data_IF_300937055259
#
_entry.id   IF_300937055259
#
_cell.length_a   1.000
_cell.length_b   1.000
_cell.length_c   1.000
_cell.angle_alpha   90.00
_cell.angle_beta   90.00
_cell.angle_gamma   90.00
#
_symmetry.space_group_name_H-M   'P 1'
#
loop_
_entity.id
_entity.type
_entity.pdbx_description
1 polymer ?
#
# COMPACT_ATOMS: atom_id res chain seq x y z
N UNK A 1 -25.56 -23.15 -10.82
CA UNK A 1 -24.90 -22.19 -9.79
C UNK A 1 -24.38 -20.89 -10.18
N UNK A 2 -25.13 -20.02 -8.97
CA UNK A 2 -24.32 -18.29 -9.35
C UNK A 2 -22.97 -18.27 -8.91
N UNK A 3 -22.09 -17.67 -10.59
CA UNK A 3 -21.26 -17.53 -9.51
C UNK A 3 -20.83 -16.26 -8.37
N UNK A 4 -19.74 -17.24 -7.34
CA UNK A 4 -19.58 -16.20 -6.22
C UNK A 4 -19.08 -14.92 -6.82
N UNK A 5 -19.31 -13.74 -6.39
CA UNK A 5 -18.47 -12.53 -6.86
C UNK A 5 -17.42 -12.50 -6.36
N UNK A 6 -16.18 -12.62 -7.41
CA UNK A 6 -14.71 -12.98 -6.88
C UNK A 6 -14.50 -11.70 -5.77
N UNK A 7 -15.11 -10.55 -5.51
CA UNK A 7 -14.98 -9.20 -5.14
C UNK A 7 -15.96 -8.66 -4.39
N UNK A 8 -15.94 -7.83 -3.50
CA UNK A 8 -17.26 -6.62 -3.32
C UNK A 8 -16.10 -5.39 -2.93
N UNK A 9 -16.83 -4.65 -3.16
CA UNK A 9 -16.50 -3.09 -2.69
C UNK A 9 -17.31 -2.72 -1.92
N UNK A 10 -17.28 -1.91 -1.23
CA UNK A 10 -18.34 -0.94 -0.22
C UNK A 10 -17.40 0.70 -0.21
N UNK A 11 -18.70 1.58 -0.14
CA UNK A 11 -18.43 2.76 0.10
C UNK A 11 -18.71 3.43 1.25
N UNK A 12 -17.58 3.38 2.29
CA UNK A 12 -17.94 3.24 3.36
C UNK A 12 -16.55 3.71 4.10
N UNK A 13 -16.85 4.37 5.40
CA UNK A 13 -15.51 4.40 6.22
C UNK A 13 -14.94 3.40 6.93
N UNK A 14 -13.93 2.91 6.28
CA UNK A 14 -13.25 1.88 6.60
C UNK A 14 -12.83 1.37 8.32
N UNK A 15 -12.88 2.44 9.17
CA UNK A 15 -12.66 2.26 11.07
C UNK A 15 -14.21 1.91 11.29
N UNK A 16 -15.39 2.23 10.63
CA UNK A 16 -16.39 1.68 10.57
C UNK A 16 -16.52 0.27 10.37
N UNK A 17 -16.31 0.30 9.25
CA UNK A 17 -16.82 -0.82 8.49
C UNK A 17 -15.87 -2.42 9.34
N UNK A 18 -14.95 -1.82 9.50
CA UNK A 18 -14.11 -3.25 10.51
C UNK A 18 -14.27 -2.82 11.87
N UNK A 19 -15.25 -2.24 12.56
CA UNK A 19 -15.76 -1.87 13.76
C UNK A 19 -17.04 -2.91 13.63
N UNK A 20 -17.35 -3.25 12.91
CA UNK A 20 -19.13 -3.98 12.84
C UNK A 20 -18.68 -5.47 11.88
N UNK A 21 -17.37 -5.57 11.46
CA UNK A 21 -17.16 -6.83 10.77
C UNK A 21 -17.12 -7.86 11.80
N UNK A 22 -17.24 -9.32 11.53
CA UNK A 22 -17.38 -10.27 11.91
C UNK A 22 -15.57 -10.96 12.17
N UNK A 23 -15.34 -10.78 13.82
CA UNK A 23 -14.06 -11.14 14.09
C UNK A 23 -13.50 -12.66 13.37
N UNK A 24 -12.25 -12.88 12.95
CA UNK A 24 -11.33 -13.66 12.24
C UNK A 24 -12.28 -14.36 11.31
N UNK A 25 -12.67 -13.09 10.21
CA UNK A 25 -12.76 -13.39 8.89
C UNK A 25 -12.56 -13.15 7.79
N UNK A 26 -11.35 -12.18 8.46
CA UNK A 26 -9.82 -11.59 7.16
C UNK A 26 -9.07 -12.28 6.82
N UNK A 27 -8.48 -13.40 5.92
CA UNK A 27 -7.32 -13.77 6.26
C UNK A 27 -6.05 -13.03 5.85
N UNK A 28 -5.76 -11.74 5.29
CA UNK A 28 -4.85 -11.17 5.23
C UNK A 28 -5.65 -10.08 4.58
N UNK A 29 -4.86 -8.64 5.22
CA UNK A 29 -4.84 -7.34 4.30
C UNK A 29 -3.29 -6.98 3.67
N UNK A 30 -3.70 -5.98 2.13
CA UNK A 30 -3.08 -5.93 1.43
C UNK A 30 -3.29 -4.24 1.33
N UNK A 31 -2.53 -2.94 1.26
CA UNK A 31 -2.97 -2.12 1.56
C UNK A 31 -2.07 -0.74 1.56
N UNK A 32 -2.41 0.70 1.24
CA UNK A 32 -1.80 1.68 0.84
C UNK A 32 -2.36 2.67 1.43
N UNK A 33 -2.31 2.71 2.92
CA UNK A 33 -3.18 3.39 3.68
C UNK A 33 -2.86 4.86 3.46
N UNK A 34 -3.76 5.67 3.91
CA UNK A 34 -3.06 7.36 4.13
C UNK A 34 -2.38 7.74 4.99
N UNK A 35 -1.33 8.28 4.94
CA UNK A 35 0.06 8.18 5.88
C UNK A 35 -0.59 9.45 7.64
N UNK A 36 -2.03 9.48 7.22
CA UNK A 36 -2.26 10.44 8.46
C UNK A 36 -1.75 11.76 8.25
N UNK A 37 -0.97 12.13 7.13
CA UNK A 37 -0.90 13.66 7.13
C UNK A 37 -1.76 14.01 5.78
N UNK A 38 -2.26 15.77 6.59
CA UNK A 38 -3.00 16.31 5.31
C UNK A 38 -1.61 16.87 4.55
N UNK A 39 -1.54 15.66 3.24
CA UNK A 39 -0.57 15.94 2.11
C UNK A 39 -0.89 17.32 1.37
N UNK A 40 -1.62 18.06 1.22
CA UNK A 40 -2.08 19.09 0.71
C UNK A 40 -3.33 19.69 1.27
N UNK A 41 -2.50 20.56 1.66
CA UNK A 41 -3.47 22.28 1.70
C UNK A 41 -4.37 22.48 0.51
N UNK A 42 -5.19 23.02 0.37
CA UNK A 42 -5.68 23.95 -0.56
C UNK A 42 -5.25 24.46 -1.38
N UNK A 43 -4.78 25.31 -1.10
CA UNK A 43 -3.48 26.43 -1.57
C UNK A 43 -2.69 25.54 -2.18
N UNK A 44 -1.94 24.49 -2.09
CA UNK A 44 -0.87 23.93 -2.33
C UNK A 44 -1.43 22.98 -3.85
N UNK A 45 -2.90 22.53 -3.38
CA UNK A 45 -3.39 21.57 -4.46
C UNK A 45 -3.61 22.33 -5.52
N UNK A 46 -4.24 23.94 -4.96
CA UNK A 46 -4.34 25.06 -6.49
C UNK A 46 -3.18 25.66 -6.76
N UNK A 47 -1.79 25.52 -6.50
CA UNK A 47 -0.18 26.01 -7.02
C UNK A 47 0.13 24.59 -7.93
N UNK A 48 -0.26 23.22 -7.51
CA UNK A 48 -0.30 22.03 -7.85
C UNK A 48 -0.88 22.27 -9.56
N UNK A 49 -2.19 22.98 -9.81
CA UNK A 49 -2.75 22.87 -11.13
C UNK A 49 -2.21 23.79 -11.57
N UNK A 50 -1.87 25.28 -10.81
CA UNK A 50 -1.27 25.81 -12.08
C UNK A 50 0.04 25.90 -12.08
N UNK A 51 0.36 24.76 -11.75
CA UNK A 51 2.19 24.84 -12.26
C UNK A 51 2.92 25.52 -11.02
N UNK A 52 2.57 26.03 -10.86
CA UNK A 52 3.31 27.09 -9.48
C UNK A 52 3.54 26.26 -8.23
N UNK A 53 5.11 26.50 -7.63
CA UNK A 53 5.26 26.41 -6.16
C UNK A 53 5.93 25.01 -6.35
N UNK A 54 6.44 24.04 -7.34
CA UNK A 54 7.24 22.95 -7.39
C UNK A 54 8.89 23.64 -7.28
N UNK A 55 9.30 23.36 -6.35
CA UNK A 55 10.96 23.77 -6.64
C UNK A 55 11.93 22.83 -7.02
N UNK A 56 11.32 23.67 -8.18
CA UNK A 56 12.07 23.28 -10.00
C UNK A 56 13.80 23.83 -9.50
N UNK A 57 14.58 23.68 -8.36
CA UNK A 57 15.74 23.91 -8.62
C UNK A 57 16.83 23.31 -9.20
N UNK A 58 15.94 22.03 -9.87
CA UNK A 58 17.06 21.49 -10.54
C UNK A 58 16.51 20.43 -11.58
N UNK A 59 17.71 20.13 -12.90
CA UNK A 59 16.78 19.42 -13.96
C UNK A 59 15.47 18.61 -13.34
N UNK A 60 14.58 18.49 -14.09
CA UNK A 60 13.22 17.91 -13.86
C UNK A 60 13.86 16.50 -14.06
N UNK A 61 14.53 16.01 -14.67
CA UNK A 61 15.02 14.81 -14.82
C UNK A 61 16.08 14.53 -13.95
N UNK A 62 15.75 13.47 -13.62
CA UNK A 62 17.25 12.55 -12.86
C UNK A 62 17.07 11.19 -13.14
N UNK A 63 18.44 10.71 -13.86
CA UNK A 63 18.18 9.25 -13.88
C UNK A 63 17.02 8.76 -14.74
N UNK A 64 17.08 9.59 -15.73
CA UNK A 64 15.82 9.51 -16.86
C UNK A 64 14.23 9.25 -16.31
N UNK A 65 13.64 9.97 -14.75
CA UNK A 65 12.86 9.64 -14.29
C UNK A 65 12.56 11.28 -13.90
N UNK A 66 11.18 11.90 -14.78
CA UNK A 66 10.60 13.30 -14.47
C UNK A 66 10.28 13.15 -13.30
N UNK A 67 10.41 14.13 -12.86
CA UNK A 67 10.04 14.69 -11.50
C UNK A 67 8.69 15.52 -11.77
N UNK A 68 7.90 14.88 -10.58
CA UNK A 68 6.37 15.61 -10.38
C UNK A 68 6.71 16.15 -9.62
N UNK A 69 5.66 17.58 -9.19
CA UNK A 69 5.90 18.79 -8.53
C UNK A 69 4.93 18.28 -7.45
N UNK A 70 5.95 17.84 -5.94
CA UNK A 70 4.85 17.36 -5.03
C UNK A 70 5.00 18.40 -3.28
N UNK A 71 4.26 18.98 -2.74
CA UNK A 71 4.48 19.56 -1.53
C UNK A 71 5.56 18.68 -0.55
N UNK A 72 6.40 19.44 -0.03
CA UNK A 72 7.28 18.81 0.59
C UNK A 72 6.24 18.50 2.00
N UNK A 73 6.70 17.45 2.45
CA UNK A 73 6.92 17.25 4.49
C UNK A 73 8.53 17.57 5.14
N UNK A 74 8.77 18.79 5.27
CA UNK A 74 9.75 19.15 5.39
C UNK A 74 9.70 18.96 7.10
N UNK A 75 8.94 19.59 8.11
CA UNK A 75 8.93 18.91 9.22
C UNK A 75 7.31 18.53 9.71
N UNK A 76 7.61 17.44 10.33
CA UNK A 76 6.41 16.86 10.81
C UNK A 76 6.69 17.17 12.63
N UNK A 77 5.56 18.15 13.03
CA UNK A 77 5.53 18.36 14.65
C UNK A 77 4.66 17.00 15.24
N UNK A 78 5.31 17.48 16.97
CA UNK A 78 4.72 16.31 17.60
C UNK A 78 3.32 16.19 17.14
N UNK A 79 1.95 16.93 17.31
CA UNK A 79 0.91 16.54 17.31
C UNK A 79 0.78 16.20 15.75
N UNK A 80 1.65 16.41 14.80
CA UNK A 80 1.47 15.19 13.61
C UNK A 80 1.60 13.74 13.99
N UNK A 81 2.32 13.30 14.51
CA UNK A 81 2.76 12.43 14.96
C UNK A 81 2.22 11.49 15.98
N UNK A 82 1.00 11.97 16.71
CA UNK A 82 0.65 11.82 18.06
C UNK A 82 -0.66 11.47 16.93
N UNK A 83 -1.54 12.47 16.07
CA UNK A 83 -2.48 11.74 15.31
C UNK A 83 -2.39 10.71 14.15
N UNK A 84 -0.92 10.58 13.86
CA UNK A 84 -0.69 9.14 12.80
C UNK A 84 -0.40 8.03 13.78
N UNK A 85 -0.18 8.31 14.84
CA UNK A 85 0.10 7.46 15.88
C UNK A 85 -1.17 6.59 16.30
N UNK A 86 -2.02 7.57 16.12
CA UNK A 86 -3.55 7.21 17.21
C UNK A 86 -4.14 6.32 15.74
N UNK A 87 -3.86 7.17 13.91
CA UNK A 87 -5.17 6.65 13.18
C UNK A 87 -4.35 5.24 13.14
N UNK A 88 -3.15 4.91 13.18
CA UNK A 88 -2.52 3.45 13.09
C UNK A 88 -2.79 2.79 14.33
N UNK A 89 -2.91 2.70 15.64
CA UNK A 89 -3.02 2.25 16.69
C UNK A 89 -4.76 1.95 16.83
N UNK A 90 -5.89 3.04 16.08
CA UNK A 90 -6.56 2.14 16.05
C UNK A 90 -7.02 1.28 14.65
N UNK A 91 -6.34 1.48 13.39
CA UNK A 91 -6.23 0.33 12.41
C UNK A 91 -5.46 -0.96 12.82
N UNK A 92 -4.58 -0.94 13.09
CA UNK A 92 -4.10 -1.86 14.29
C UNK A 92 -4.72 -3.28 14.65
N UNK A 93 -5.42 -2.38 15.41
CA UNK A 93 -6.50 -3.04 16.75
C UNK A 93 -7.66 -3.31 16.28
N UNK A 94 -8.58 -2.78 15.25
CA UNK A 94 -9.52 -3.19 14.31
C UNK A 94 -9.62 -4.20 13.51
N UNK A 95 -8.02 -4.27 13.08
CA UNK A 95 -7.56 -5.00 11.94
C UNK A 95 -6.78 -6.35 12.65
N UNK A 96 -6.61 -6.07 14.08
CA UNK A 96 -6.35 -7.66 15.08
C UNK A 96 -7.41 -8.74 15.12
N UNK A 97 -8.91 -7.76 15.19
CA UNK A 97 -9.56 -8.57 15.87
C UNK A 97 -10.35 -9.29 14.50
N UNK A 98 -10.89 -8.54 13.40
CA UNK A 98 -10.89 -9.30 12.07
C UNK A 98 -10.45 -10.13 11.18
N UNK A 99 -9.07 -10.21 11.97
CA UNK A 99 -8.22 -11.42 10.91
C UNK A 99 -7.63 -12.56 12.01
N UNK A 100 -7.85 -13.62 11.20
CA UNK A 100 -7.74 -15.03 11.89
C UNK A 100 -6.20 -15.23 11.84
N UNK A 101 -5.97 -15.92 13.06
CA UNK A 101 -4.82 -16.18 13.78
C UNK A 101 -3.23 -16.36 12.03
N UNK A 102 -2.30 -16.01 12.50
CA UNK A 102 -1.40 -16.02 11.38
C UNK A 102 -1.80 -15.11 10.05
N UNK A 103 -2.20 -14.55 10.23
CA UNK A 103 -3.23 -13.78 9.10
C UNK A 103 -1.78 -12.91 8.82
N UNK A 104 -1.35 -12.06 7.46
CA UNK A 104 -0.54 -10.85 7.42
C UNK A 104 -1.33 -9.53 7.11
N UNK A 105 -0.36 -8.89 7.70
CA UNK A 105 -0.77 -7.10 6.86
C UNK A 105 0.04 -6.79 6.05
N UNK A 106 -0.09 -6.32 5.15
CA UNK A 106 1.31 -5.95 3.77
C UNK A 106 0.71 -4.19 3.61
N UNK A 107 1.53 -3.45 4.66
CA UNK A 107 1.01 -2.07 4.51
C UNK A 107 2.13 -1.31 4.02
N UNK A 108 2.17 -0.54 3.06
CA UNK A 108 2.73 0.67 2.18
C UNK A 108 3.24 1.63 3.73
N UNK A 109 4.00 1.93 3.51
CA UNK A 109 4.49 3.14 4.53
C UNK A 109 5.70 4.22 3.92
N UNK A 110 5.80 5.23 4.29
CA UNK A 110 7.28 6.16 4.36
C UNK A 110 8.20 6.00 5.22
N UNK A 111 9.82 5.78 4.68
CA UNK A 111 10.56 5.26 5.81
C UNK A 111 10.59 6.31 6.96
N UNK A 112 10.00 7.78 6.92
CA UNK A 112 10.19 8.32 8.12
C UNK A 112 9.53 8.02 9.06
N UNK A 113 8.46 7.97 8.62
CA UNK A 113 7.16 7.17 9.44
C UNK A 113 6.80 5.75 9.78
N UNK A 114 7.78 4.88 9.59
CA UNK A 114 7.78 3.37 9.37
C UNK A 114 7.46 3.44 10.77
N UNK A 115 8.51 3.85 11.78
CA UNK A 115 8.56 3.72 12.87
C UNK A 115 6.73 4.01 14.11
N UNK A 116 6.77 5.06 13.81
CA UNK A 116 5.24 4.88 14.12
C UNK A 116 4.10 4.03 13.85
N UNK A 117 4.28 3.69 12.33
CA UNK A 117 3.28 2.19 12.02
C UNK A 117 4.05 0.60 12.63
N UNK A 118 4.73 0.81 12.78
CA UNK A 118 5.56 -0.11 13.25
C UNK A 118 5.56 -0.30 15.20
N UNK A 119 5.25 0.64 15.47
CA UNK A 119 5.03 0.65 17.10
C UNK A 119 3.42 0.69 17.42
N UNK A 120 2.65 1.08 16.28
CA UNK A 120 1.07 1.08 16.55
C UNK A 120 0.30 -0.65 16.64
N UNK A 121 1.28 -1.00 15.44
CA UNK A 121 1.36 -2.85 15.29
C UNK A 121 1.77 -3.38 16.30
N UNK A 122 3.12 -3.30 16.50
CA UNK A 122 3.53 -4.24 17.33
C UNK A 122 2.72 -3.86 18.92
N UNK A 123 2.46 -2.93 19.54
CA UNK A 123 1.52 -2.33 20.95
C UNK A 123 0.36 -3.38 20.53
N UNK A 124 -0.22 -3.61 19.35
CA UNK A 124 -1.63 -4.59 19.31
C UNK A 124 -1.62 -5.57 19.16
N UNK A 125 -0.42 -6.32 19.47
CA UNK A 125 -0.03 -7.32 19.43
C UNK A 125 0.31 -8.24 18.30
N UNK A 126 0.41 -7.68 17.54
CA UNK A 126 1.16 -8.30 15.83
C UNK A 126 2.54 -8.33 15.94
N UNK A 127 3.20 -9.41 15.45
CA UNK A 127 4.77 -10.22 15.37
C UNK A 127 5.08 -9.18 14.17
N UNK A 128 6.40 -7.79 14.04
CA UNK A 128 6.64 -7.74 12.92
C UNK A 128 7.60 -8.50 12.15
N UNK A 129 7.50 -9.16 10.64
CA UNK A 129 7.59 -10.23 10.32
C UNK A 129 8.77 -9.26 8.97
N UNK A 130 8.93 -8.57 9.02
CA UNK A 130 9.96 -7.75 8.03
C UNK A 130 9.23 -6.46 7.45
N UNK A 131 10.36 -6.44 6.26
CA UNK A 131 9.74 -5.11 5.18
C UNK A 131 9.87 -5.34 4.00
N UNK A 132 9.40 -4.89 2.53
CA UNK A 132 9.48 -5.22 1.48
C UNK A 132 10.05 -3.66 1.01
N UNK A 133 11.40 -3.92 0.37
CA UNK A 133 11.63 -2.53 -0.29
C UNK A 133 10.98 -2.36 -1.55
N UNK A 134 10.03 -1.86 -1.96
CA UNK A 134 10.31 -1.28 -3.14
C UNK A 134 10.81 -0.29 -3.66
N UNK A 135 11.55 -0.84 -4.56
CA UNK A 135 12.80 -0.43 -5.42
C UNK A 135 11.89 0.40 -6.77
N UNK A 136 11.56 1.48 -6.53
CA UNK A 136 11.04 3.23 -7.80
C UNK A 136 12.04 4.05 -7.28
N UNK A 137 12.54 4.62 -8.69
CA UNK A 137 12.77 5.90 -8.70
C UNK A 137 12.24 6.79 -8.41
N UNK A 138 11.85 7.47 -7.31
CA UNK A 138 11.22 8.35 -6.75
C UNK A 138 12.31 10.08 -6.96
N UNK A 139 11.75 10.78 -7.13
CA UNK A 139 12.14 12.66 -7.31
C UNK A 139 11.89 12.79 -6.01
N UNK A 140 11.84 12.01 -4.93
CA UNK A 140 11.64 12.97 -3.57
C UNK A 140 12.66 12.87 -2.61
N UNK A 141 13.10 14.18 -2.06
CA UNK A 141 14.19 14.27 -1.17
C UNK A 141 15.39 14.90 -2.15
N UNK A 142 16.65 14.86 -1.45
CA UNK A 142 17.90 15.19 -2.05
C UNK A 142 17.58 16.72 -2.45
N UNK A 143 16.77 17.54 -1.74
CA UNK A 143 16.72 18.90 -2.27
C UNK A 143 17.51 19.78 -1.18
N UNK A 144 17.95 20.88 -2.18
CA UNK A 144 19.63 21.81 -0.99
C UNK A 144 18.47 22.75 -0.31
N UNK A 145 19.21 23.62 1.14
CA UNK A 145 18.56 23.91 1.73
C UNK A 145 17.91 25.33 1.00
N UNK A 146 16.53 25.80 1.54
CA UNK A 146 15.68 26.55 0.91
C UNK A 146 16.16 28.08 1.17
N UNK A 147 16.70 29.10 0.17
CA UNK A 147 16.73 30.47 0.12
C UNK A 147 18.42 30.20 0.28
N UNK A 148 19.09 29.00 0.42
CA UNK A 148 20.70 28.90 0.51
C UNK A 148 21.30 28.14 -0.37
N UNK A 149 20.82 27.69 -1.64
CA UNK A 149 21.34 26.12 -2.75
C UNK A 149 22.59 26.82 -3.37
N UNK A 150 22.86 28.25 -3.12
CA UNK A 150 23.68 28.62 -3.90
C UNK A 150 24.97 28.61 -2.85
N UNK A 151 24.67 28.92 -1.97
CA UNK A 151 25.91 28.81 -0.95
C UNK A 151 26.70 27.73 -0.17
N UNK A 152 25.30 26.77 0.10
CA UNK A 152 25.76 25.62 0.12
C UNK A 152 25.40 24.46 -1.39
N UNK A 153 26.11 24.79 -2.34
CA UNK A 153 25.76 24.08 -3.83
C UNK A 153 25.45 22.70 -3.34
N UNK A 154 26.35 22.45 -2.66
CA UNK A 154 26.56 20.53 -2.20
C UNK A 154 26.16 19.95 -1.11
N UNK A 155 25.39 20.56 -0.27
CA UNK A 155 24.32 20.04 0.80
C UNK A 155 22.93 19.77 0.02
N UNK A 156 21.98 19.07 0.60
CA UNK A 156 21.13 18.34 0.70
C UNK A 156 20.35 18.33 2.15
N UNK A 157 19.34 18.28 2.45
CA UNK A 157 18.30 18.64 3.57
C UNK A 157 18.03 17.40 3.59
N UNK A 158 17.70 16.19 2.72
CA UNK A 158 17.51 14.82 3.16
C UNK A 158 17.79 14.22 1.75
N UNK A 159 18.14 12.92 2.35
CA UNK A 159 18.75 12.04 1.41
C UNK A 159 17.35 11.52 0.12
N UNK A 160 17.61 11.31 -1.25
CA UNK A 160 17.15 10.63 -1.83
C UNK A 160 16.13 10.13 -2.04
N UNK A 161 14.55 9.97 -2.15
CA UNK A 161 14.29 8.32 -1.45
C UNK A 161 13.87 7.39 -2.65
N UNK A 162 14.86 6.76 -3.03
CA UNK A 162 15.06 5.39 -4.30
C UNK A 162 13.88 4.02 -3.84
N UNK A 163 13.15 4.04 -2.76
CA UNK A 163 12.21 2.94 -2.66
C UNK A 163 11.47 3.48 -1.45
N UNK A 164 10.07 2.72 -1.26
CA UNK A 164 9.36 2.51 -0.75
C UNK A 164 8.58 1.45 0.47
N UNK A 165 8.68 1.65 1.67
CA UNK A 165 8.55 0.67 2.30
C UNK A 165 7.14 -0.27 2.69
N UNK A 166 7.29 -1.52 2.40
CA UNK A 166 5.97 -2.43 2.92
C UNK A 166 5.77 -2.85 3.48
N UNK A 167 5.55 -2.63 4.79
CA UNK A 167 5.68 -3.54 6.27
C UNK A 167 4.77 -5.29 6.32
N UNK A 168 5.38 -6.00 6.95
CA UNK A 168 4.92 -6.83 6.82
C UNK A 168 4.31 -7.48 8.33
N UNK A 169 3.61 -7.45 8.77
CA UNK A 169 2.77 -7.99 9.90
C UNK A 169 2.41 -9.20 10.02
N UNK A 170 2.77 -9.93 11.04
CA UNK A 170 1.52 -11.13 11.13
C UNK A 170 0.55 -10.91 12.58
N UNK A 171 -0.64 -11.19 12.36
CA UNK A 171 -1.03 -11.90 13.69
C UNK A 171 -0.71 -13.14 14.62
N UNK A 172 -0.29 -13.67 15.46
CA UNK A 172 0.29 -14.39 16.14
C UNK A 172 -0.26 -15.86 15.74
N UNK A 173 -0.24 -16.84 15.46
CA UNK A 173 -0.36 -18.14 14.89
C UNK A 173 -0.76 -18.77 16.44
N UNK A 174 -1.92 -19.27 16.02
CA UNK A 174 -2.44 -20.35 17.40
C UNK A 174 -1.29 -21.89 16.80
N UNK A 175 -0.60 -21.84 17.71
CA UNK A 175 0.10 -23.01 17.64
C UNK A 175 1.30 -23.13 16.82
N UNK A 176 1.67 -24.12 16.13
CA UNK A 176 2.78 -24.09 15.02
C UNK A 176 2.28 -23.48 13.53
N UNK A 177 3.25 -23.24 12.74
CA UNK A 177 2.75 -22.42 11.70
C UNK A 177 1.85 -23.68 10.52
N UNK A 178 2.49 -24.87 10.68
CA UNK A 178 2.03 -25.88 10.18
C UNK A 178 0.54 -26.29 10.67
N UNK A 179 0.23 -26.12 11.96
CA UNK A 179 -0.57 -26.28 12.27
C UNK A 179 -2.12 -25.55 11.92
N UNK A 180 -2.05 -24.23 12.08
CA UNK A 180 -2.31 -22.88 11.43
C UNK A 180 -2.49 -22.48 10.15
N UNK A 181 -1.66 -23.36 9.27
CA UNK A 181 -1.84 -23.77 8.25
C UNK A 181 -3.05 -24.54 7.68
N UNK A 182 -2.87 -25.91 8.04
CA UNK A 182 -4.12 -26.94 8.07
C UNK A 182 -5.83 -26.14 8.70
N UNK A 183 -5.98 -25.36 9.86
CA UNK A 183 -7.01 -24.95 10.73
C UNK A 183 -7.19 -23.66 9.94
N UNK A 184 -6.04 -22.49 9.28
CA UNK A 184 -6.84 -21.28 9.49
C UNK A 184 -6.51 -20.66 7.71
N UNK A 185 -5.74 -21.75 6.82
CA UNK A 185 -4.91 -21.32 5.29
C UNK A 185 -3.60 -20.11 5.71
N UNK A 186 -3.60 -20.05 6.78
CA UNK A 186 -2.74 -18.39 6.83
C UNK A 186 -1.11 -19.29 7.85
N UNK A 187 -0.63 -18.47 8.21
CA UNK A 187 1.00 -18.21 8.94
C UNK A 187 1.91 -17.97 8.14
N UNK A 188 1.96 -18.58 6.80
CA UNK A 188 3.46 -17.94 6.32
C UNK A 188 3.03 -17.56 5.14
N UNK A 189 3.78 -17.13 3.99
CA UNK A 189 3.70 -16.04 2.88
C UNK A 189 3.78 -16.84 1.66
N UNK A 190 3.03 -17.14 0.71
CA UNK A 190 2.93 -17.73 -0.14
C UNK A 190 4.53 -17.63 -1.21
N UNK A 191 5.13 -18.61 -1.87
CA UNK A 191 6.28 -18.57 -2.70
C UNK A 191 5.99 -18.39 -4.01
N UNK A 192 6.71 -17.38 -4.52
CA UNK A 192 6.34 -17.19 -5.87
C UNK A 192 6.91 -18.51 -7.26
N UNK A 193 7.10 -19.04 -6.94
CA UNK A 193 7.25 -20.53 -7.60
C UNK A 193 7.99 -21.85 -6.86
N UNK A 194 8.15 -23.04 -6.68
CA UNK A 194 8.61 -24.22 -5.70
C UNK A 194 10.06 -23.62 -5.50
N UNK A 195 10.56 -23.07 -6.28
CA UNK A 195 12.20 -22.93 -6.10
C UNK A 195 12.11 -21.74 -5.91
N UNK A 196 10.91 -20.56 -6.03
CA UNK A 196 10.93 -18.60 -6.11
C UNK A 196 10.69 -18.41 -5.17
N UNK A 197 10.97 -17.82 -3.94
CA UNK A 197 10.32 -17.65 -2.52
C UNK A 197 10.37 -16.25 -2.55
N UNK A 198 9.61 -15.73 -2.31
CA UNK A 198 9.05 -14.12 -2.19
C UNK A 198 10.11 -13.61 -1.59
N UNK A 199 10.58 -12.68 -2.04
CA UNK A 199 11.74 -11.70 -1.91
C UNK A 199 11.24 -10.23 -1.34
N UNK A 200 11.89 -10.12 -0.65
CA UNK A 200 12.06 -8.54 0.29
C UNK A 200 12.69 -7.35 -0.28
N UNK A 201 12.90 -7.68 -1.48
CA UNK A 201 13.31 -6.33 -2.64
C UNK A 201 12.52 -6.86 -4.13
N UNK A 202 12.08 -5.70 -3.85
CA UNK A 202 11.17 -5.92 -5.47
C UNK A 202 11.31 -4.40 -6.41
N UNK A 203 11.87 -4.93 -7.30
CA UNK A 203 12.49 -3.72 -8.42
C UNK A 203 11.00 -2.87 -9.13
N UNK A 204 10.60 -2.07 -9.29
CA UNK A 204 8.97 -1.59 -9.54
C UNK A 204 9.26 -0.42 -10.07
N UNK A 205 8.11 -0.14 -11.02
CA UNK A 205 7.97 1.27 -12.08
C UNK A 205 6.73 2.12 -11.37
N UNK A 206 6.91 3.26 -11.38
CA UNK A 206 5.66 4.09 -11.09
C UNK A 206 4.78 3.24 -12.45
N UNK A 207 3.41 3.26 -11.96
CA UNK A 207 2.06 2.92 -13.05
C UNK A 207 2.10 4.18 -13.89
N UNK A 208 2.16 3.90 -15.41
CA UNK A 208 1.84 4.70 -16.72
C UNK A 208 0.97 4.08 -17.09
N UNK A 209 1.21 4.85 -18.47
CA UNK A 209 0.39 4.14 -19.77
C UNK A 209 -0.76 3.85 -19.61
N UNK A 210 -1.20 2.44 -19.81
CA UNK A 210 -2.53 2.36 -19.83
C UNK A 210 -3.32 2.02 -18.01
N UNK A 211 -2.55 1.49 -17.15
CA UNK A 211 -2.95 1.66 -16.16
C UNK A 211 -3.31 3.05 -15.73
N UNK A 212 -2.83 3.93 -16.01
CA UNK A 212 -2.96 5.47 -15.15
C UNK A 212 -4.07 5.83 -16.28
N UNK A 213 -4.44 5.49 -17.03
CA UNK A 213 -5.46 5.61 -18.43
C UNK A 213 -6.66 5.09 -17.65
N UNK A 214 -6.74 3.99 -17.20
CA UNK A 214 -7.81 3.18 -16.32
C UNK A 214 -8.51 3.46 -15.28
N UNK A 215 -7.27 3.69 -14.71
CA UNK A 215 -7.28 4.35 -13.21
C UNK A 215 -6.70 5.53 -12.89
N UNK A 216 -6.74 6.93 -13.14
CA UNK A 216 -6.77 8.02 -13.08
C UNK A 216 -5.81 8.88 -11.61
N UNK A 217 -5.79 7.63 -10.84
CA UNK A 217 -5.43 7.89 -9.32
C UNK A 217 -4.26 8.26 -8.70
N UNK A 218 -3.95 9.39 -7.83
CA UNK A 218 -2.88 10.03 -7.65
C UNK A 218 -1.37 8.71 -6.92
N UNK A 219 -2.48 7.91 -6.42
CA UNK A 219 -1.16 7.04 -5.75
C UNK A 219 -1.37 5.64 -6.36
N UNK A 220 -2.40 5.45 -7.65
CA UNK A 220 -2.11 3.93 -8.04
C UNK A 220 -0.44 3.35 -7.76
N UNK A 221 -0.76 2.64 -7.61
CA UNK A 221 0.26 0.96 -7.36
C UNK A 221 0.06 0.41 -8.88
N UNK A 222 1.22 -0.03 -9.33
CA UNK A 222 1.17 -0.74 -10.79
C UNK A 222 1.10 -2.15 -10.64
N UNK A 223 -0.29 -2.63 -11.25
CA UNK A 223 -0.29 -4.07 -11.44
C UNK A 223 0.87 -5.68 -11.00
N UNK A 224 2.23 -5.03 -11.92
CA UNK A 224 3.39 -6.02 -11.57
C UNK A 224 3.70 -6.02 -10.44
N UNK A 225 3.47 -4.74 -9.57
CA UNK A 225 4.33 -4.86 -7.87
C UNK A 225 2.95 -5.83 -7.28
N UNK A 226 1.77 -5.11 -7.20
CA UNK A 226 0.54 -5.44 -6.75
C UNK A 226 -0.11 -7.05 -6.68
N UNK A 227 0.74 -7.67 -7.50
CA UNK A 227 -0.04 -8.77 -7.81
C UNK A 227 1.35 -9.83 -7.12
N UNK A 228 1.98 -9.69 -7.05
CA UNK A 228 3.59 -10.28 -6.65
C UNK A 228 2.69 -10.30 -4.74
N UNK A 229 2.94 -9.11 -4.50
CA UNK A 229 2.38 -9.00 -3.17
C UNK A 229 0.98 -9.48 -3.05
N UNK A 230 -0.11 -9.43 -3.40
CA UNK A 230 -1.01 -10.11 -3.47
C UNK A 230 -0.91 -11.48 -3.01
N UNK A 231 -0.16 -11.95 -4.22
CA UNK A 231 -0.29 -13.56 -4.54
C UNK A 231 0.77 -14.15 -3.10
N UNK A 232 1.92 -13.30 -2.48
CA UNK A 232 2.65 -13.96 -1.31
C UNK A 232 1.80 -13.94 0.11
N UNK A 233 0.15 -12.60 0.16
CA UNK A 233 -0.57 -12.25 1.30
C UNK A 233 -0.87 -14.02 1.81
N UNK A 234 -1.64 -14.49 0.69
CA UNK A 234 -2.15 -16.00 1.02
C UNK A 234 -1.71 -17.47 0.37
N UNK A 235 -1.29 -17.93 1.65
CA UNK A 235 -0.76 -19.06 1.55
C UNK A 235 -0.95 -19.98 0.45
N UNK A 236 -2.14 -20.46 0.92
CA UNK A 236 -2.57 -21.47 0.55
C UNK A 236 -3.39 -21.22 -1.41
N UNK A 237 -3.42 -19.65 -1.36
CA UNK A 237 -4.60 -19.04 -2.37
C UNK A 237 -5.68 -19.07 -1.76
N UNK A 238 -5.81 -19.16 -0.39
CA UNK A 238 -7.54 -19.50 -0.24
C UNK A 238 -7.25 -18.50 1.02
N UNK A 239 -9.01 -18.16 1.19
CA UNK A 239 -9.18 -16.75 2.04
C UNK A 239 -9.87 -15.60 1.64
N UNK A 240 -10.35 -14.78 2.62
CA UNK A 240 -10.65 -13.50 2.06
C UNK A 240 -9.36 -12.17 2.15
N UNK A 241 -9.09 -11.90 1.02
CA UNK A 241 -8.02 -10.41 1.37
C UNK A 241 -8.83 -9.61 1.31
N UNK A 242 -8.66 -8.63 2.03
CA UNK A 242 -9.31 -7.06 2.43
C UNK A 242 -8.02 -5.88 2.25
N UNK A 243 -8.54 -4.76 1.46
CA UNK A 243 -8.15 -3.40 1.46
C UNK A 243 -8.60 -2.63 1.99
N UNK A 244 -8.58 -2.16 3.15
CA UNK A 244 -9.46 -0.73 3.71
C UNK A 244 -9.52 0.58 3.75
N UNK A 245 -8.39 0.81 2.58
CA UNK A 245 -8.19 1.71 1.81
C UNK A 245 -7.89 1.53 0.24
N UNK A 246 -8.67 1.14 -0.46
CA UNK A 246 -8.81 0.65 -1.74
C UNK A 246 -8.31 1.63 -2.65
N UNK A 247 -8.89 2.70 -2.93
CA UNK A 247 -8.54 3.92 -3.96
C UNK A 247 -9.31 3.30 -4.99
N UNK A 248 -8.51 3.63 -6.12
CA UNK A 248 -9.32 3.26 -7.05
C UNK A 248 -9.20 1.50 -7.77
N UNK A 249 -9.38 0.53 -6.73
CA UNK A 249 -8.66 -0.99 -6.61
C UNK A 249 -8.30 -1.47 -7.22
N UNK A 250 -6.66 -1.10 -7.16
CA UNK A 250 -5.72 -1.58 -7.59
C UNK A 250 -5.34 -3.15 -6.96
N UNK A 251 -5.01 -2.94 -5.60
CA UNK A 251 -5.02 -4.47 -4.88
C UNK A 251 -6.00 -5.06 -5.37
N UNK A 252 -7.52 -4.71 -5.48
CA UNK A 252 -8.74 -5.54 -5.62
C UNK A 252 -8.21 -6.17 -6.54
N UNK A 253 -8.32 -5.21 -8.00
CA UNK A 253 -7.72 -5.64 -9.46
C UNK A 253 -6.60 -7.38 -9.71
N UNK A 254 -5.53 -7.00 -8.71
CA UNK A 254 -4.45 -7.79 -8.39
C UNK A 254 -4.80 -9.43 -8.05
N UNK A 255 -5.69 -9.08 -6.45
CA UNK A 255 -6.49 -10.33 -6.17
C UNK A 255 -7.46 -10.97 -7.45
N UNK A 256 -8.41 -10.08 -8.14
CA UNK A 256 -9.17 -10.75 -9.15
C UNK A 256 -8.47 -11.17 -9.96
N UNK A 257 -7.23 -11.12 -10.62
CA UNK A 257 -6.18 -11.58 -11.06
C UNK A 257 -6.04 -13.09 -11.16
N UNK A 258 -5.50 -12.93 -9.64
CA UNK A 258 -4.95 -14.50 -9.08
C UNK A 258 -6.23 -15.19 -8.89
N UNK A 259 -7.37 -14.78 -9.26
CA UNK A 259 -8.88 -15.33 -8.37
C UNK A 259 -8.79 -15.60 -6.92
N UNK A 260 -8.09 -15.01 -6.55
CA UNK A 260 -9.20 -14.47 -4.92
C UNK A 260 -10.17 -13.35 -4.71
N UNK A 261 -10.53 -14.24 -3.17
CA UNK A 261 -11.76 -13.63 -2.48
C UNK A 261 -11.08 -12.19 -2.52
N UNK A 262 -11.67 -11.09 -2.44
CA UNK A 262 -11.23 -9.95 -1.92
C UNK A 262 -12.35 -8.99 -1.55
N UNK A 263 -12.36 -8.00 -0.44
CA UNK A 263 -12.99 -7.13 -0.20
C UNK A 263 -12.35 -5.50 -0.28
N UNK A 264 -12.76 -4.64 -0.86
CA UNK A 264 -12.21 -2.98 -0.93
C UNK A 264 -12.86 -1.95 -0.17
N UNK A 265 -12.76 -1.28 0.70
CA UNK A 265 -13.33 -0.12 1.12
C UNK A 265 -12.66 0.89 0.75
N UNK A 266 -13.53 2.03 0.24
CA UNK A 266 -13.23 3.29 -0.14
C UNK A 266 -14.53 4.11 0.32
N UNK A 267 -13.67 5.86 1.47
CA UNK A 267 -14.45 6.12 1.52
C UNK A 267 -14.86 7.11 0.43
N UNK A 268 -14.30 7.99 -0.31
CA UNK A 268 -14.48 8.69 -1.48
C UNK A 268 -15.30 8.18 -2.17
N UNK A 269 -16.50 9.10 -2.69
CA UNK A 269 -17.55 8.48 -3.71
C UNK A 269 -17.18 8.09 -5.26
N UNK A 270 -15.98 9.39 -5.64
CA UNK A 270 -15.41 9.41 -7.22
C UNK A 270 -14.28 8.10 -7.12
N UNK A 271 -14.00 7.84 -6.11
CA UNK A 271 -12.54 6.57 -6.12
C UNK A 271 -13.22 5.35 -6.04
N UNK A 272 -14.10 5.56 -5.31
CA UNK A 272 -15.19 4.24 -5.18
C UNK A 272 -15.80 3.99 -6.69
N UNK A 273 -16.84 5.16 -7.36
CA UNK A 273 -17.02 4.90 -8.87
C UNK A 273 -16.16 4.35 -9.84
N UNK A 274 -14.59 5.23 -9.53
CA UNK A 274 -13.78 4.43 -10.42
C UNK A 274 -13.58 2.86 -10.19
N UNK A 275 -13.05 3.09 -9.22
CA UNK A 275 -13.17 1.60 -8.48
C UNK A 275 -14.08 0.49 -9.47
N UNK A 276 -15.02 0.43 -9.80
CA UNK A 276 -16.29 -0.54 -10.36
C UNK A 276 -16.01 -0.49 -11.62
N UNK A 277 -14.86 0.00 -12.46
CA UNK A 277 -15.00 -0.25 -13.86
C UNK A 277 -13.19 -0.83 -14.08
N UNK A 278 -12.35 0.11 -13.30
CA UNK A 278 -10.94 0.24 -12.69
C UNK A 278 -10.61 -1.33 -12.67
N UNK A 279 -11.10 -1.82 -11.42
CA UNK A 279 -11.06 -3.18 -11.10
C UNK A 279 -11.34 -4.66 -12.45
N UNK A 280 -12.05 -4.82 -12.81
CA UNK A 280 -11.90 -5.67 -13.62
C UNK A 280 -11.18 -5.09 -15.30
N UNK A 281 -11.04 -4.04 -15.70
CA UNK A 281 -10.13 -3.64 -16.64
C UNK A 281 -8.85 -3.50 -16.33
N UNK A 282 -7.91 -3.62 -14.96
CA UNK A 282 -6.41 -3.48 -14.20
C UNK A 282 -6.21 -5.14 -14.30
N UNK A 283 -7.23 -5.90 -13.76
CA UNK A 283 -7.23 -7.52 -13.45
C UNK A 283 -7.81 -8.39 -14.61
N UNK A 284 -7.75 -7.43 -15.64
CA UNK A 284 -7.68 -8.54 -16.98
C UNK A 284 -6.47 -7.86 -17.73
N UNK A 285 -5.45 -7.19 -17.60
CA UNK A 285 -4.88 -6.23 -18.49
C UNK A 285 -3.42 -7.39 -18.36
N UNK A 286 -2.86 -7.66 -19.58
CA UNK A 286 -1.33 -8.35 -19.19
C UNK A 286 0.03 -7.67 -19.08
N UNK A 287 0.17 -8.49 -18.09
CA UNK A 287 1.62 -7.19 -17.46
C UNK A 287 2.89 -8.09 -16.98
N UNK A 288 3.76 -7.92 -17.62
CA UNK A 288 4.88 -8.45 -17.92
C UNK A 288 5.78 -9.09 -16.33
N UNK A 289 6.08 -10.37 -16.47
CA UNK A 289 6.45 -10.84 -15.19
C UNK A 289 5.26 -11.07 -14.31
N UNK A 290 4.37 -11.03 -14.98
CA UNK A 290 2.70 -11.48 -13.85
C UNK A 290 2.96 -12.83 -13.57
N UNK A 291 2.77 -13.10 -12.60
CA UNK A 291 1.97 -14.70 -11.49
C UNK A 291 1.28 -14.74 -12.03
N UNK A 292 0.81 -16.17 -12.76
CA UNK A 292 -0.23 -16.54 -13.30
C UNK A 292 -0.96 -17.00 -12.34
N UNK A 293 -2.12 -16.92 -12.46
CA UNK A 293 -3.39 -17.45 -11.28
C UNK A 293 -3.44 -18.70 -11.13
N UNK A 294 -2.93 -19.65 -9.84
CA UNK A 294 -3.00 -20.90 -9.77
C UNK A 294 -4.01 -21.93 -9.74
N UNK A 295 -4.02 -22.81 -10.89
CA UNK A 295 -5.39 -23.50 -11.08
C UNK A 295 -5.74 -24.35 -9.77
#
# INVERSE_FOLDING_TARGET
>A
MIGRKMYRIYNADAFEWLGHREPRSIHAIVTDPPYGIVEYLPDQLQKRRDGNGGIWRLPHNYDGVERSPMPRFTVLRPPDHERISQFHSQLARLAYEVLVPGAHVIMASQSILSHLVIAAFTSSGFEMRGQIARIVKTLRGGDRPKGAHTVYPNVSVSPRSCWEPWLIFRKPCEGRVRDNLRTWTTGALRRLAIDKPFLDLITSAPARGIERQLAPHPSLKPQAFLRQIVCSALPLGKGVLLDPFMGSGSTIAAAFHLGYQSIGIEIDPEYFSMAKSAIPALGAMQVNGSIKPTT
#
